data_IF_771205183983
#
_entry.id   IF_771205183983
#
_cell.length_a   1.000
_cell.length_b   1.000
_cell.length_c   1.000
_cell.angle_alpha   90.00
_cell.angle_beta   90.00
_cell.angle_gamma   90.00
#
_symmetry.space_group_name_H-M   'P 1'
#
loop_
_entity.id
_entity.type
_entity.pdbx_description
1 polymer ?
#
# COMPACT_ATOMS: atom_id res chain seq x y z
N UNK A 1 -7.63 -13.27 -13.65
CA UNK A 1 -7.54 -12.36 -14.57
C UNK A 1 -6.93 -12.03 -15.95
N UNK A 2 -7.70 -11.89 -16.64
CA UNK A 2 -7.49 -12.45 -18.15
C UNK A 2 -6.54 -11.00 -18.76
N UNK A 3 -7.19 -9.89 -18.22
CA UNK A 3 -6.04 -8.93 -18.49
C UNK A 3 -6.04 -8.03 -17.27
N UNK A 4 -4.85 -8.12 -16.41
CA UNK A 4 -4.94 -7.54 -14.92
C UNK A 4 -5.15 -5.94 -15.30
N UNK A 5 -4.32 -5.86 -16.17
CA UNK A 5 -4.51 -3.74 -16.01
C UNK A 5 -5.59 -3.00 -15.95
N UNK A 6 -6.59 -3.72 -17.25
CA UNK A 6 -7.81 -3.40 -16.94
C UNK A 6 -8.80 -4.06 -16.35
N UNK A 7 -8.25 -5.25 -15.33
CA UNK A 7 -9.27 -5.75 -14.52
C UNK A 7 -9.35 -5.16 -13.13
N UNK A 8 -8.03 -5.28 -12.55
CA UNK A 8 -7.88 -5.05 -11.26
C UNK A 8 -8.42 -3.58 -10.53
N UNK A 9 -8.89 -2.74 -11.06
CA UNK A 9 -9.80 -2.07 -10.26
C UNK A 9 -11.19 -2.50 -9.59
N UNK A 10 -11.80 -3.28 -10.80
CA UNK A 10 -12.84 -3.89 -10.42
C UNK A 10 -12.95 -4.94 -9.52
N UNK A 11 -12.00 -5.65 -9.64
CA UNK A 11 -11.07 -7.32 -8.58
C UNK A 11 -10.93 -6.62 -7.20
N UNK A 12 -10.22 -5.59 -6.88
CA UNK A 12 -10.12 -5.21 -5.66
C UNK A 12 -11.32 -4.37 -5.52
N UNK A 13 -11.64 -3.40 -5.79
CA UNK A 13 -13.08 -3.15 -5.05
C UNK A 13 -14.27 -4.05 -4.92
N UNK A 14 -14.27 -5.35 -5.36
CA UNK A 14 -15.31 -6.02 -5.19
C UNK A 14 -14.47 -7.03 -3.75
N UNK A 15 -13.40 -6.91 -3.81
CA UNK A 15 -12.21 -7.03 -2.64
C UNK A 15 -12.34 -6.55 -1.11
N UNK A 16 -12.42 -5.05 -1.42
CA UNK A 16 -12.85 -4.55 -0.55
C UNK A 16 -14.25 -3.83 0.02
N UNK A 17 -14.75 -3.54 -1.28
CA UNK A 17 -15.90 -2.74 -1.34
C UNK A 17 -17.59 -3.71 -1.46
N UNK A 18 -17.33 -4.66 -1.67
CA UNK A 18 -17.95 -5.76 -2.17
C UNK A 18 -19.74 -4.88 -1.50
N UNK A 19 -20.93 -5.08 -2.10
CA UNK A 19 -22.35 -4.93 -1.58
C UNK A 19 -22.50 -5.80 -0.73
N UNK A 20 -22.39 -7.15 -0.72
CA UNK A 20 -22.95 -8.44 0.12
C UNK A 20 -21.25 -9.50 0.50
N UNK A 21 -21.33 -9.76 1.76
CA UNK A 21 -20.70 -10.65 2.35
C UNK A 21 -19.91 -11.79 1.15
N UNK A 22 -21.29 -12.32 0.22
CA UNK A 22 -21.59 -13.45 -0.87
C UNK A 22 -20.50 -13.26 -1.98
N UNK A 23 -20.58 -11.50 -2.08
CA UNK A 23 -19.86 -11.25 -3.50
C UNK A 23 -18.38 -11.20 -2.82
N UNK A 24 -18.12 -10.54 -1.87
CA UNK A 24 -16.76 -10.74 -1.56
C UNK A 24 -16.29 -11.93 -1.44
N UNK A 25 -16.85 -12.97 -0.30
CA UNK A 25 -16.18 -14.30 -0.27
C UNK A 25 -15.75 -14.66 -1.99
N UNK A 26 -17.04 -14.85 -2.89
CA UNK A 26 -16.93 -14.85 -4.20
C UNK A 26 -15.82 -14.50 -4.97
N UNK A 27 -15.43 -13.35 -4.89
CA UNK A 27 -14.19 -12.57 -5.32
C UNK A 27 -12.97 -13.18 -5.05
N UNK A 28 -12.64 -13.35 -3.73
CA UNK A 28 -11.43 -13.83 -2.46
C UNK A 28 -11.21 -15.21 -3.75
N UNK A 29 -12.47 -16.43 -3.57
CA UNK A 29 -12.02 -16.92 -4.24
C UNK A 29 -12.10 -17.69 -5.88
N UNK A 30 -12.21 -16.21 -6.92
CA UNK A 30 -12.29 -16.57 -8.08
C UNK A 30 -10.69 -15.51 -8.46
N UNK A 31 -9.96 -14.70 -7.48
CA UNK A 31 -9.48 -13.57 -7.73
C UNK A 31 -7.65 -13.87 -6.86
N UNK A 32 -7.89 -14.71 -5.37
CA UNK A 32 -6.55 -14.64 -4.77
C UNK A 32 -6.36 -15.91 -4.67
N UNK A 33 -4.93 -16.27 -5.07
CA UNK A 33 -4.59 -17.72 -4.52
C UNK A 33 -4.64 -17.97 -3.18
N UNK A 34 -4.90 -19.17 -3.28
CA UNK A 34 -4.87 -20.56 -2.14
C UNK A 34 -3.79 -19.73 -1.11
N UNK A 35 -2.35 -19.83 -1.46
CA UNK A 35 -1.34 -19.44 -0.28
C UNK A 35 -1.34 -17.77 -0.52
N UNK A 36 -2.01 -16.74 -0.48
CA UNK A 36 -1.69 -15.60 -0.77
C UNK A 36 -0.72 -15.34 0.62
N UNK A 37 -0.03 -14.12 0.45
CA UNK A 37 0.78 -13.22 1.43
C UNK A 37 -0.27 -12.02 1.56
N UNK A 38 0.15 -11.25 2.34
CA UNK A 38 -0.53 -10.41 2.97
C UNK A 38 0.30 -9.55 4.45
N UNK A 39 0.14 -8.08 3.69
CA UNK A 39 1.58 -7.12 4.71
C UNK A 39 0.68 -5.65 4.49
N UNK A 40 -0.10 -5.75 5.94
CA UNK A 40 -0.68 -4.21 6.42
C UNK A 40 -0.10 -4.18 7.38
N UNK A 41 -0.53 -2.46 7.86
CA UNK A 41 0.74 -2.30 9.17
C UNK A 41 0.11 -2.53 10.12
N UNK A 42 -1.57 -3.45 10.59
CA UNK A 42 -1.96 -3.90 11.89
C UNK A 42 -1.83 -5.49 11.59
N UNK A 43 -1.59 -5.65 10.63
CA UNK A 43 -1.66 -7.33 10.46
C UNK A 43 -0.85 -8.17 9.46
N UNK A 44 -0.63 -9.03 9.10
CA UNK A 44 0.63 -9.94 8.43
C UNK A 44 0.08 -11.10 7.97
N UNK A 45 0.32 -11.90 7.29
CA UNK A 45 -0.44 -13.34 6.95
C UNK A 45 0.43 -13.87 5.96
N UNK A 46 1.36 -14.18 6.68
CA UNK A 46 2.49 -15.27 5.46
C UNK A 46 2.18 -15.99 4.58
N UNK A 47 2.58 -16.35 3.19
CA UNK A 47 2.16 -17.25 2.48
C UNK A 47 2.06 -18.52 2.83
N UNK A 48 0.87 -19.78 2.92
CA UNK A 48 1.32 -20.59 3.69
C UNK A 48 -0.20 -21.51 2.78
N UNK A 49 -0.41 -22.53 3.04
CA UNK A 49 -1.77 -23.56 2.32
C UNK A 49 -2.65 -22.56 2.89
N UNK A 50 -4.01 -22.31 2.45
CA UNK A 50 -4.91 -21.88 2.98
C UNK A 50 -4.52 -20.30 3.68
N UNK A 51 -4.18 -20.05 3.27
CA UNK A 51 -3.85 -18.27 3.92
C UNK A 51 -4.94 -17.50 3.45
N UNK A 52 -5.32 -17.91 2.49
CA UNK A 52 -6.27 -17.02 1.73
C UNK A 52 -7.69 -17.13 2.51
N UNK A 53 -8.01 -17.95 3.51
CA UNK A 53 -8.90 -18.19 4.45
C UNK A 53 -9.09 -17.11 5.71
N UNK A 54 -7.48 -17.29 5.77
CA UNK A 54 -7.27 -16.14 6.67
C UNK A 54 -7.07 -14.71 6.37
N UNK A 55 -6.59 -14.55 5.38
CA UNK A 55 -7.03 -13.32 4.87
C UNK A 55 -8.49 -12.99 4.92
N UNK A 56 -9.45 -13.51 4.49
CA UNK A 56 -10.81 -13.28 3.92
C UNK A 56 -11.48 -12.99 5.65
N UNK A 57 -10.84 -13.63 6.68
CA UNK A 57 -11.06 -12.99 7.96
C UNK A 57 -11.04 -11.89 8.36
N UNK A 58 -9.79 -11.64 7.86
CA UNK A 58 -9.19 -10.18 8.05
C UNK A 58 -10.16 -9.04 7.48
N UNK A 59 -10.51 -9.46 6.27
CA UNK A 59 -11.72 -8.54 5.39
C UNK A 59 -13.10 -8.70 6.07
N UNK A 60 -13.74 -9.46 6.35
CA UNK A 60 -14.53 -9.95 7.29
C UNK A 60 -14.98 -9.08 8.27
N UNK A 61 -13.95 -9.02 9.11
CA UNK A 61 -13.68 -8.28 10.63
C UNK A 61 -13.66 -6.95 10.03
N UNK A 62 -12.92 -6.25 8.87
CA UNK A 62 -13.03 -4.77 8.16
C UNK A 62 -14.06 -4.35 7.74
N UNK A 63 -15.02 -5.49 7.42
CA UNK A 63 -16.43 -5.17 6.74
C UNK A 63 -17.53 -5.05 8.30
N UNK A 64 -17.27 -5.71 9.52
CA UNK A 64 -17.50 -5.49 10.45
C UNK A 64 -17.47 -4.26 11.42
N UNK A 65 -16.41 -3.66 11.49
CA UNK A 65 -15.74 -2.79 11.96
C UNK A 65 -16.20 -1.32 11.44
N UNK A 66 -16.17 -1.47 9.62
CA UNK A 66 -16.73 -0.34 8.96
C UNK A 66 -17.62 -1.31 7.62
N UNK A 67 -19.04 -1.28 8.24
CA UNK A 67 -20.14 -1.53 7.35
C UNK A 67 -20.02 -0.90 5.96
N UNK A 68 -19.83 0.42 5.73
CA UNK A 68 -20.41 1.40 4.83
C UNK A 68 -18.43 1.81 4.49
N UNK A 69 -17.85 0.68 3.14
CA UNK A 69 -16.19 0.87 2.62
C UNK A 69 -16.72 2.09 1.58
N UNK A 70 -16.10 3.17 1.55
CA UNK A 70 -16.14 3.78 0.09
C UNK A 70 -14.78 3.84 -0.58
N UNK A 71 -14.93 3.32 -1.83
CA UNK A 71 -13.35 3.58 -1.92
C UNK A 71 -12.99 3.51 -3.53
N UNK A 72 -11.91 4.80 -3.61
CA UNK A 72 -12.06 5.07 -5.37
C UNK A 72 -10.21 4.27 -6.01
N UNK A 73 -10.32 4.37 -6.71
CA UNK A 73 -8.97 3.87 -7.38
C UNK A 73 -8.77 5.29 -8.36
N UNK A 74 -7.83 6.01 -8.31
CA UNK A 74 -7.22 7.15 -8.47
C UNK A 74 -5.99 6.48 -9.59
N UNK A 75 -4.89 5.84 -9.46
CA UNK A 75 -4.18 5.34 -10.81
C UNK A 75 -3.65 3.85 -10.53
N UNK A 76 -3.36 3.20 -11.74
CA UNK A 76 -2.88 2.00 -11.76
C UNK A 76 -1.79 2.02 -12.38
N UNK A 77 -0.75 0.97 -12.09
CA UNK A 77 0.53 0.79 -13.24
C UNK A 77 0.09 -0.45 -12.85
N UNK A 78 0.61 -1.09 -14.07
CA UNK A 78 1.23 -2.74 -14.30
C UNK A 78 2.40 -3.21 -15.04
N UNK A 79 3.45 -3.32 -13.77
CA UNK A 79 4.64 -3.88 -14.45
C UNK A 79 4.46 -5.29 -14.99
N UNK A 80 4.06 -5.29 -16.57
CA UNK A 80 4.12 -6.62 -16.96
C UNK A 80 5.26 -7.39 -16.75
N UNK A 81 6.55 -6.92 -16.75
CA UNK A 81 7.62 -7.97 -16.74
C UNK A 81 7.67 -8.84 -15.64
N UNK A 82 7.54 -8.34 -14.04
CA UNK A 82 7.56 -8.77 -12.72
C UNK A 82 6.27 -9.28 -12.47
N UNK A 83 4.74 -8.93 -13.09
CA UNK A 83 3.88 -9.16 -12.55
C UNK A 83 2.64 -8.34 -11.39
N UNK A 84 3.69 -7.25 -11.49
CA UNK A 84 3.29 -6.41 -9.90
C UNK A 84 2.50 -5.20 -10.75
N UNK A 85 1.52 -4.90 -9.52
CA UNK A 85 0.70 -3.77 -9.97
C UNK A 85 0.68 -2.73 -8.27
N UNK A 86 0.78 -1.50 -8.82
CA UNK A 86 0.71 -0.73 -7.80
C UNK A 86 -0.19 0.45 -7.99
N UNK A 87 -1.59 0.04 -7.09
CA UNK A 87 -2.48 0.83 -7.08
C UNK A 87 -2.72 1.99 -6.09
N UNK A 88 -2.74 3.42 -6.78
CA UNK A 88 -2.99 4.35 -5.77
C UNK A 88 -4.49 4.40 -5.56
N UNK A 89 -4.98 4.31 -4.17
CA UNK A 89 -6.24 4.32 -4.06
C UNK A 89 -6.54 5.49 -2.61
N UNK A 90 -7.79 5.92 -2.45
CA UNK A 90 -8.30 6.57 -1.58
C UNK A 90 -9.22 5.72 -1.02
N UNK A 91 -9.70 5.37 0.30
CA UNK A 91 -10.49 4.81 0.66
C UNK A 91 -11.21 5.86 2.05
N UNK A 92 -12.70 5.85 2.18
CA UNK A 92 -13.04 5.86 3.60
C UNK A 92 -13.83 4.87 4.53
N UNK A 93 -13.01 4.90 5.32
CA UNK A 93 -13.30 3.33 6.46
C UNK A 93 -13.83 4.33 7.40
N UNK A 94 -15.23 3.95 7.78
CA UNK A 94 -15.69 4.62 9.42
C UNK A 94 -16.10 3.39 10.31
N UNK A 95 -15.34 3.66 11.00
CA UNK A 95 -15.26 2.42 12.58
C UNK A 95 -16.79 2.65 13.24
N UNK A 96 -17.59 1.54 13.14
CA UNK A 96 -18.70 1.49 13.53
C UNK A 96 -19.37 2.34 14.77
N UNK A 97 -18.39 2.42 15.92
CA UNK A 97 -18.61 2.67 17.05
C UNK A 97 -18.04 3.99 16.95
N UNK A 98 -17.07 4.55 16.61
CA UNK A 98 -16.71 5.77 16.50
C UNK A 98 -17.78 7.07 16.49
N UNK A 99 -17.48 7.71 17.35
CA UNK A 99 -18.17 9.18 17.32
C UNK A 99 -17.88 10.40 16.50
N UNK A 100 -16.21 10.08 15.88
CA UNK A 100 -15.84 10.99 15.20
C UNK A 100 -16.26 10.85 13.27
N UNK A 101 -15.92 11.99 12.59
CA UNK A 101 -16.84 11.85 11.36
C UNK A 101 -15.74 11.41 10.48
N UNK A 102 -15.97 10.09 9.53
CA UNK A 102 -14.73 9.69 8.59
C UNK A 102 -14.08 10.66 7.79
N UNK A 103 -12.83 10.23 7.57
CA UNK A 103 -12.08 10.81 6.76
C UNK A 103 -11.57 9.88 5.36
N UNK A 104 -11.18 10.50 4.67
CA UNK A 104 -9.90 9.95 3.28
C UNK A 104 -8.99 9.61 3.80
N UNK A 105 -8.61 8.14 3.48
CA UNK A 105 -7.18 7.74 3.74
C UNK A 105 -6.82 7.33 2.43
N UNK A 106 -5.29 7.87 1.95
CA UNK A 106 -4.79 7.74 0.73
C UNK A 106 -3.87 6.15 1.28
N UNK A 107 -3.65 5.22 0.34
CA UNK A 107 -3.19 4.22 0.41
C UNK A 107 -2.68 3.64 -0.97
N UNK A 108 -0.95 3.79 -0.97
CA UNK A 108 -0.31 2.41 -2.04
C UNK A 108 -0.88 1.01 -1.68
N UNK A 109 -1.23 0.18 -2.79
CA UNK A 109 -1.34 -1.28 -2.45
C UNK A 109 -0.28 -1.57 -3.60
N UNK A 110 0.92 -2.08 -3.09
CA UNK A 110 1.65 -3.24 -4.28
C UNK A 110 0.96 -4.37 -4.17
N UNK A 111 0.46 -5.29 -5.44
CA UNK A 111 -0.21 -6.43 -5.49
C UNK A 111 0.86 -7.37 -6.60
N UNK A 112 1.10 -8.10 -5.81
CA UNK A 112 2.10 -9.40 -6.98
C UNK A 112 1.02 -10.49 -7.42
N UNK A 113 0.88 -10.69 -9.12
CA UNK A 113 0.09 -11.84 -9.40
C UNK A 113 1.05 -12.94 -9.64
N UNK A 114 0.11 -13.91 -9.75
CA UNK A 114 0.55 -15.35 -10.42
C UNK A 114 0.03 -15.49 -11.50
N UNK A 115 0.83 -15.87 -12.05
CA UNK A 115 0.15 -16.90 -13.69
C UNK A 115 -0.04 -18.04 -13.53
N UNK A 116 -1.02 -18.45 -13.21
CA UNK A 116 -1.68 -20.12 -13.71
C UNK A 116 -2.62 -20.30 -14.67
N UNK A 117 -2.09 -21.04 -15.88
CA UNK A 117 -3.19 -21.55 -17.22
C UNK A 117 -3.58 -20.02 -17.61
N UNK A 118 -2.62 -19.40 -18.10
CA UNK A 118 -3.25 -17.88 -18.54
C UNK A 118 -3.54 -16.88 -17.76
N UNK A 119 -3.90 -17.43 -16.42
CA UNK A 119 -5.09 -16.40 -15.83
C UNK A 119 -4.13 -15.49 -14.59
N UNK A 120 -4.41 -14.82 -14.01
CA UNK A 120 -3.83 -13.83 -13.21
C UNK A 120 -4.38 -14.23 -11.87
N UNK A 121 -3.58 -14.53 -10.75
CA UNK A 121 -4.36 -14.51 -9.24
C UNK A 121 -3.50 -13.63 -8.20
N UNK A 122 -3.44 -12.74 -7.17
CA UNK A 122 -3.20 -11.98 -6.48
C UNK A 122 -2.43 -12.93 -5.36
N UNK A 123 -0.95 -13.19 -5.82
CA UNK A 123 -0.23 -13.97 -4.45
C UNK A 123 0.48 -13.39 -3.68
N UNK A 124 0.24 -11.95 -3.86
CA UNK A 124 0.79 -11.34 -2.16
C UNK A 124 0.01 -9.54 -2.38
N UNK A 125 -0.18 -9.56 -1.11
CA UNK A 125 -0.90 -7.63 -1.18
C UNK A 125 0.18 -6.76 -0.25
N UNK A 126 0.34 -5.97 -0.42
CA UNK A 126 1.05 -4.97 0.40
C UNK A 126 0.52 -3.77 0.67
N UNK A 127 0.17 -3.47 1.35
CA UNK A 127 -0.76 -2.15 2.07
C UNK A 127 0.38 -0.87 2.77
N UNK A 128 0.37 0.14 1.72
CA UNK A 128 1.06 1.00 2.30
C UNK A 128 0.22 2.42 2.57
N UNK A 129 0.00 2.96 4.03
CA UNK A 129 -0.82 3.80 4.08
C UNK A 129 0.62 4.71 4.90
N UNK A 130 -0.10 6.70 4.89
CA UNK A 130 0.45 7.03 4.77
C UNK A 130 0.04 7.67 6.56
N UNK A 131 1.22 7.45 7.52
CA UNK A 131 0.75 7.15 8.81
C UNK A 131 0.03 8.10 9.88
N UNK A 132 0.37 9.07 9.49
CA UNK A 132 -0.77 10.52 9.73
C UNK A 132 -2.41 10.03 9.72
N UNK A 133 -2.66 9.75 8.35
CA UNK A 133 -4.24 8.92 7.61
C UNK A 133 -4.41 7.96 7.82
N UNK A 134 -3.67 7.22 8.59
CA UNK A 134 -4.13 5.95 8.80
C UNK A 134 -4.04 5.68 10.55
N UNK A 135 -3.61 6.96 11.02
CA UNK A 135 -4.01 7.15 12.54
C UNK A 135 -5.08 7.72 12.87
N UNK A 136 -5.20 8.91 11.86
CA UNK A 136 -6.36 9.53 11.62
C UNK A 136 -7.84 8.43 11.11
N UNK A 137 -7.69 7.41 10.94
CA UNK A 137 -8.85 6.16 10.89
C UNK A 137 -9.16 5.85 11.79
N UNK A 138 -8.06 5.39 12.57
CA UNK A 138 -8.04 4.52 14.51
C UNK A 138 -8.75 5.64 14.98
N UNK A 139 -7.84 6.56 15.62
CA UNK A 139 -7.72 7.60 16.41
C UNK A 139 -7.36 8.87 16.02
N UNK A 140 -8.23 9.54 15.59
CA UNK A 140 -7.97 10.78 15.45
C UNK A 140 -7.46 11.87 16.00
N UNK A 141 -7.33 11.90 16.99
CA UNK A 141 -7.05 12.46 18.60
C UNK A 141 -5.28 12.32 18.33
N UNK A 142 -4.80 11.43 17.97
CA UNK A 142 -3.44 11.14 17.25
C UNK A 142 -2.60 12.03 16.45
N UNK A 143 -3.61 11.82 15.65
CA UNK A 143 -2.92 12.88 14.46
C UNK A 143 -2.27 14.30 14.87
N UNK A 144 -2.76 15.03 15.04
CA UNK A 144 -1.52 16.46 15.78
C UNK A 144 -0.48 15.90 16.34
N UNK A 145 -0.18 14.76 17.26
CA UNK A 145 0.53 14.31 17.76
C UNK A 145 1.77 13.88 17.22
N UNK A 146 1.61 13.36 16.10
CA UNK A 146 2.52 12.41 14.69
C UNK A 146 2.94 13.72 14.37
N UNK A 147 1.59 14.49 13.75
CA UNK A 147 2.41 15.65 12.80
C UNK A 147 3.68 16.03 13.47
N UNK A 148 3.41 16.87 14.91
CA UNK A 148 4.32 17.21 15.90
C UNK A 148 5.73 16.54 16.25
N UNK A 149 5.93 14.95 15.75
CA UNK A 149 6.72 14.56 16.19
C UNK A 149 7.33 14.67 14.49
N UNK A 150 6.63 14.72 13.68
CA UNK A 150 7.21 15.01 12.04
C UNK A 150 8.13 15.85 12.22
N UNK A 151 7.05 16.93 12.03
CA UNK A 151 7.76 18.60 12.55
C UNK A 151 9.03 18.20 13.00
N UNK A 152 9.30 17.94 13.91
CA UNK A 152 10.21 18.04 14.65
C UNK A 152 11.21 17.22 14.69
N UNK A 153 11.47 16.07 13.92
CA UNK A 153 11.86 15.35 13.16
C UNK A 153 12.82 15.97 12.20
N UNK A 154 11.98 16.86 11.21
CA UNK A 154 12.35 17.68 10.67
C UNK A 154 13.19 19.05 11.32
N UNK A 155 13.13 19.68 12.17
CA UNK A 155 13.49 20.37 12.61
C UNK A 155 15.00 19.98 13.19
N UNK A 156 15.31 18.84 13.81
CA UNK A 156 16.16 18.44 14.39
C UNK A 156 17.48 17.63 13.00
N UNK A 157 16.91 17.43 12.18
CA UNK A 157 17.47 17.08 11.30
C UNK A 157 18.29 17.70 10.57
N UNK A 158 17.87 18.99 10.30
CA UNK A 158 17.99 20.22 9.67
C UNK A 158 19.24 20.45 10.86
N UNK A 159 18.69 20.97 11.69
CA UNK A 159 19.67 21.44 12.93
C UNK A 159 21.02 20.59 12.92
N UNK A 160 21.26 19.11 13.29
CA UNK A 160 22.16 18.29 12.89
C UNK A 160 22.92 18.59 11.57
N UNK A 161 22.10 18.27 10.82
CA UNK A 161 23.24 18.70 9.31
C UNK A 161 23.52 19.98 8.93
N UNK A 162 23.13 21.17 9.98
CA UNK A 162 24.05 22.39 9.98
C UNK A 162 25.37 22.25 10.14
N UNK A 163 25.10 21.34 12.06
CA UNK A 163 26.27 21.27 12.61
C UNK A 163 27.13 20.15 11.98
N UNK A 164 26.81 18.99 11.94
CA UNK A 164 27.56 18.36 10.34
C UNK A 164 28.25 18.91 9.84
N UNK A 165 28.03 19.80 8.40
CA UNK A 165 28.44 20.68 7.46
C UNK A 165 29.47 21.59 8.31
N UNK A 166 29.14 22.38 9.06
CA UNK A 166 30.24 22.74 9.89
C UNK A 166 30.91 22.37 10.32
N UNK A 167 31.18 21.15 10.97
CA UNK A 167 32.40 20.67 11.08
C UNK A 167 32.89 19.65 10.08
N UNK A 168 32.60 19.88 8.91
CA UNK A 168 33.29 19.47 7.42
C UNK A 168 32.50 17.76 7.25
N UNK A 169 31.67 17.16 8.22
CA UNK A 169 31.31 15.87 7.54
C UNK A 169 30.58 15.51 6.48
N UNK A 170 30.39 16.60 5.93
CA UNK A 170 29.40 17.22 4.92
C UNK A 170 29.34 18.15 3.97
N UNK A 171 30.59 17.93 3.36
CA UNK A 171 31.23 19.06 1.62
C UNK A 171 30.94 18.40 0.01
N UNK A 172 29.75 18.83 -0.11
CA UNK A 172 29.62 18.04 -1.69
C UNK A 172 30.52 18.66 -2.04
N UNK A 173 31.44 17.81 -3.04
CA UNK A 173 32.21 18.61 -4.28
C UNK A 173 31.44 18.94 -4.97
N UNK A 174 31.90 20.09 -5.90
CA UNK A 174 30.89 20.51 -7.35
C UNK A 174 31.42 20.10 -8.34
N UNK A 175 31.82 18.76 -8.52
CA UNK A 175 32.59 18.03 -10.19
C UNK A 175 31.46 18.24 -10.82
N UNK A 176 30.84 19.09 -11.08
CA UNK A 176 29.53 19.34 -12.20
C UNK A 176 29.90 17.83 -13.62
N UNK A 177 29.18 16.87 -13.13
CA UNK A 177 29.43 15.84 -14.17
C UNK A 177 29.36 16.56 -15.46
N UNK A 178 30.41 16.28 -16.57
CA UNK A 178 30.41 16.53 -17.41
C UNK A 178 29.35 15.15 -19.08
N UNK A 179 29.49 14.95 -18.39
CA UNK A 179 28.28 13.69 -18.77
C UNK A 179 26.82 13.59 -18.52
N UNK A 180 25.99 14.57 -19.45
CA UNK A 180 24.80 14.21 -18.58
C UNK A 180 23.37 12.67 -19.27
N UNK A 181 24.28 12.01 -20.04
CA UNK A 181 23.89 10.59 -20.33
C UNK A 181 24.00 9.09 -19.18
N UNK A 182 24.92 9.35 -18.08
CA UNK A 182 25.36 8.86 -17.37
C UNK A 182 24.27 8.51 -16.00
N UNK A 183 23.07 8.04 -16.11
CA UNK A 183 21.88 7.85 -15.05
C UNK A 183 22.71 7.06 -13.93
N UNK A 184 22.50 7.05 -12.73
CA UNK A 184 22.68 6.76 -11.38
C UNK A 184 22.55 5.16 -11.52
N UNK A 185 22.08 4.50 -12.24
CA UNK A 185 21.53 3.66 -12.47
C UNK A 185 22.55 2.11 -13.24
N UNK A 186 23.33 2.91 -14.31
CA UNK A 186 23.67 2.40 -15.10
C UNK A 186 25.30 1.89 -14.75
N UNK A 187 24.89 0.55 -14.52
CA UNK A 187 26.22 -0.60 -13.85
C UNK A 187 25.56 -1.97 -13.42
N UNK A 188 25.64 -2.92 -13.55
CA UNK A 188 26.15 -3.61 -14.57
C UNK A 188 25.49 -4.81 -14.83
N UNK A 189 24.83 -5.06 -16.49
CA UNK A 189 24.58 -6.17 -16.69
C UNK A 189 25.77 -7.01 -17.46
N UNK A 190 26.48 -7.00 -17.13
CA UNK A 190 27.79 -7.61 -18.08
C UNK A 190 27.13 -9.27 -18.03
N UNK A 191 26.54 -10.00 -19.41
CA UNK A 191 26.42 -10.59 -20.20
C UNK A 191 26.32 -12.21 -19.29
#
# INVERSE_FOLDING_TARGET
MQDPEHEITSVVLQLTTAESPDIQKAAFEKYVSPDVGFKHPLCYVPPSRNSRETLLGIYQWYRVLSPRIIGKMNNVVYDKENHILLLDMSQIFHIRLSPFKPAWSRLLVRVTLREVDGLFYISYQEDFYHTEEFANLLIPFLTPAILLVKISGTAASNFYASIAQTLGFWRPTNKRSQNPERGLYDGDKTD
#
